data_IF_213672036537
#
_entry.id   IF_213672036537
#
_cell.length_a   1.000
_cell.length_b   1.000
_cell.length_c   1.000
_cell.angle_alpha   90.00
_cell.angle_beta   90.00
_cell.angle_gamma   90.00
#
_symmetry.space_group_name_H-M   'P 1'
#
loop_
_entity.id
_entity.type
_entity.pdbx_description
1 polymer ?
#
# COMPACT_ATOMS: atom_id res chain seq x y z
N UNK A 1 8.54 -1.81 -17.81
CA UNK A 1 8.46 -0.98 -17.35
C UNK A 1 8.80 -1.27 -16.22
N UNK A 2 9.05 0.30 -15.18
CA UNK A 2 9.64 0.30 -14.07
C UNK A 2 8.54 0.11 -13.29
N UNK A 3 8.71 -0.65 -12.31
CA UNK A 3 8.03 -1.18 -11.39
C UNK A 3 6.81 -0.10 -10.45
N UNK A 4 7.79 1.19 -10.08
CA UNK A 4 7.17 2.19 -9.21
C UNK A 4 6.17 3.10 -10.83
N UNK A 5 6.29 2.84 -11.71
CA UNK A 5 5.56 3.21 -12.74
C UNK A 5 3.93 2.31 -13.08
N UNK A 6 4.06 1.25 -12.60
CA UNK A 6 3.18 0.69 -12.75
C UNK A 6 1.96 0.86 -11.60
N UNK A 7 2.62 1.32 -10.03
CA UNK A 7 1.39 1.80 -9.32
C UNK A 7 0.42 2.80 -9.99
N UNK A 8 0.59 3.48 -10.73
CA UNK A 8 0.27 4.50 -12.00
C UNK A 8 -1.06 3.98 -12.23
N UNK A 9 -0.59 2.96 -13.27
CA UNK A 9 -1.01 2.49 -14.17
C UNK A 9 -1.94 1.57 -14.13
N UNK A 10 -1.69 0.63 -12.62
CA UNK A 10 -2.28 -0.84 -12.53
C UNK A 10 -3.76 -0.66 -12.57
N UNK A 11 -4.97 -1.13 -12.99
CA UNK A 11 -6.08 -1.35 -12.99
C UNK A 11 -6.45 -1.52 -11.96
N UNK A 12 -6.24 -2.39 -11.32
CA UNK A 12 -6.35 -3.19 -10.10
C UNK A 12 -5.50 -2.55 -8.59
N UNK A 13 -6.98 -2.52 -7.77
CA UNK A 13 -6.55 -1.91 -6.14
C UNK A 13 -5.84 -3.04 -5.54
N UNK A 14 -6.00 -4.11 -5.68
CA UNK A 14 -5.58 -5.49 -5.30
C UNK A 14 -3.93 -5.79 -5.58
N UNK A 15 -3.22 -5.00 -6.55
CA UNK A 15 -2.35 -4.81 -6.91
C UNK A 15 -1.17 -4.08 -6.32
N UNK A 16 -2.07 -2.89 -6.06
CA UNK A 16 -1.49 -1.76 -5.64
C UNK A 16 -0.36 -1.77 -4.47
N UNK A 17 -0.85 -2.47 -3.04
CA UNK A 17 -0.24 -2.46 -2.35
C UNK A 17 1.35 -3.24 -2.40
N UNK A 18 1.35 -4.13 -3.22
CA UNK A 18 2.26 -5.80 -3.67
C UNK A 18 3.03 -4.41 -4.13
N UNK A 19 2.56 -3.72 -5.31
CA UNK A 19 3.71 -2.70 -6.19
C UNK A 19 4.06 -1.60 -4.72
N UNK A 20 3.67 -1.05 -4.64
CA UNK A 20 4.39 -0.12 -3.64
C UNK A 20 5.69 -0.77 -2.52
N UNK A 21 5.16 -1.98 -2.12
CA UNK A 21 5.85 -3.47 -1.13
C UNK A 21 7.28 -3.56 -1.60
N UNK A 22 6.80 -3.63 -3.37
CA UNK A 22 8.17 -3.79 -4.52
C UNK A 22 9.10 -2.92 -4.44
N UNK A 23 8.55 -2.01 -4.57
CA UNK A 23 8.94 -0.48 -5.11
C UNK A 23 10.22 0.09 -4.07
N UNK A 24 9.51 0.08 -3.59
CA UNK A 24 10.34 0.68 -1.71
C UNK A 24 12.08 -0.30 -2.35
N UNK A 25 12.11 -1.48 -2.00
CA UNK A 25 13.40 -2.32 -2.29
C UNK A 25 14.24 -1.91 -3.68
N UNK A 26 13.52 -2.14 -4.41
CA UNK A 26 13.99 -1.77 -5.95
C UNK A 26 14.65 -0.18 -6.03
N UNK A 27 13.82 0.33 -5.53
CA UNK A 27 14.38 2.20 -5.16
C UNK A 27 15.98 1.99 -5.31
N UNK A 28 16.42 1.34 -4.22
CA UNK A 28 17.36 1.12 -3.29
C UNK A 28 18.94 1.04 -4.05
N UNK A 29 17.94 0.05 -5.08
CA UNK A 29 19.72 0.08 -6.18
C UNK A 29 20.07 1.34 -7.42
N UNK A 30 19.21 1.85 -6.89
CA UNK A 30 19.87 3.75 -8.04
C UNK A 30 20.22 4.26 -7.28
N UNK A 31 21.59 5.02 -8.12
CA UNK A 31 21.96 6.17 -7.90
C UNK A 31 21.07 7.58 -6.75
N UNK A 32 21.92 7.92 -6.07
CA UNK A 32 21.14 8.96 -5.08
C UNK A 32 20.36 9.71 -5.50
N UNK A 33 20.87 10.58 -6.90
CA UNK A 33 19.65 11.17 -7.46
C UNK A 33 18.60 10.74 -7.99
N UNK A 34 18.56 9.38 -9.00
CA UNK A 34 17.50 8.68 -9.50
C UNK A 34 16.58 8.32 -8.15
N UNK A 35 17.33 7.56 -7.28
CA UNK A 35 16.27 7.26 -5.95
C UNK A 35 15.44 8.11 -5.35
N UNK A 36 16.14 9.40 -4.78
CA UNK A 36 15.20 10.62 -4.85
C UNK A 36 14.54 11.03 -5.01
N UNK A 37 14.30 11.01 -6.86
CA UNK A 37 13.44 11.24 -8.07
C UNK A 37 12.36 9.98 -7.77
N UNK A 38 12.59 8.73 -7.76
CA UNK A 38 11.81 8.01 -7.50
C UNK A 38 11.17 7.66 -6.35
N UNK A 39 11.51 7.54 -4.73
CA UNK A 39 10.92 7.54 -3.14
C UNK A 39 10.15 9.03 -3.58
N UNK A 40 10.06 9.98 -4.28
CA UNK A 40 9.24 10.80 -4.38
C UNK A 40 8.22 10.85 -5.60
N UNK A 41 8.42 10.41 -5.58
CA UNK A 41 6.74 9.52 -6.51
C UNK A 41 6.03 8.36 -6.12
N UNK A 42 7.18 7.16 -5.57
CA UNK A 42 6.35 6.61 -4.54
C UNK A 42 5.57 6.86 -3.48
N UNK A 43 6.43 7.71 -3.13
CA UNK A 43 5.69 8.78 -1.80
C UNK A 43 4.32 8.99 -2.13
N UNK A 44 4.40 10.03 -3.42
CA UNK A 44 2.91 10.78 -3.77
C UNK A 44 2.04 9.86 -4.35
N UNK A 45 2.53 8.48 -4.77
CA UNK A 45 1.45 7.58 -5.01
C UNK A 45 1.37 6.07 -4.05
N UNK A 46 2.05 6.38 -3.11
CA UNK A 46 1.85 5.58 -2.05
C UNK A 46 0.48 5.54 -1.11
N UNK A 47 -0.43 5.53 -1.78
CA UNK A 47 -2.05 5.84 -1.44
C UNK A 47 -2.14 4.07 -0.99
N UNK A 48 -1.85 3.14 -1.92
CA UNK A 48 -2.34 1.80 -1.75
C UNK A 48 -1.65 1.07 -0.69
N UNK A 49 -0.48 2.14 0.12
CA UNK A 49 -0.24 1.76 1.44
C UNK A 49 -1.37 2.41 2.48
N UNK A 50 -2.30 2.79 2.53
CA UNK A 50 -3.73 2.50 3.45
C UNK A 50 -3.57 1.84 4.33
N UNK A 51 -4.13 1.68 5.21
CA UNK A 51 -4.61 0.65 6.04
C UNK A 51 -5.88 0.00 5.10
N UNK A 52 -6.43 1.01 4.90
CA UNK A 52 -7.94 0.44 4.05
C UNK A 52 -7.71 -0.15 2.88
N UNK A 53 -6.97 0.00 2.08
CA UNK A 53 -6.55 -0.60 0.77
C UNK A 53 -5.38 -1.94 1.14
N UNK A 54 -4.80 -2.15 2.14
CA UNK A 54 -4.13 -2.86 2.52
C UNK A 54 -4.99 -4.26 2.85
N UNK A 55 -6.40 -3.68 3.39
CA UNK A 55 -7.11 -4.32 3.96
C UNK A 55 -7.92 -5.06 3.01
N UNK A 56 -8.27 -4.82 2.06
CA UNK A 56 -9.27 -4.37 0.53
C UNK A 56 -8.46 -5.61 -0.41
N UNK A 57 -6.68 -5.28 -0.19
CA UNK A 57 -6.44 -6.41 -1.35
C UNK A 57 -6.44 -7.71 -0.53
N UNK A 58 -5.84 -7.82 0.98
CA UNK A 58 -5.81 -9.13 1.73
C UNK A 58 -7.37 -9.99 1.31
N UNK A 59 -8.53 -9.26 1.09
CA UNK A 59 -9.63 -9.70 0.92
C UNK A 59 -10.03 -11.11 -0.48
N UNK A 60 -8.49 -10.22 -1.38
CA UNK A 60 -8.72 -10.38 -2.44
C UNK A 60 -7.33 -11.75 -2.54
N UNK A 61 -6.69 -12.21 -2.07
CA UNK A 61 -5.15 -12.63 -1.89
C UNK A 61 -5.46 -14.21 -1.73
N UNK A 62 -4.73 -14.56 -2.23
CA UNK A 62 -4.93 -16.60 -2.84
C UNK A 62 -4.71 -17.19 -1.57
N UNK A 63 -4.13 -16.82 -0.49
CA UNK A 63 -4.24 -17.53 0.93
C UNK A 63 -5.28 -17.31 1.63
N UNK A 64 -6.63 -18.15 2.06
CA UNK A 64 -7.54 -18.40 2.44
C UNK A 64 -7.11 -17.74 4.14
N UNK A 65 -6.23 -18.14 4.27
CA UNK A 65 -5.69 -17.39 5.97
C UNK A 65 -5.75 -15.79 5.63
N UNK A 66 -5.44 -15.46 4.48
CA UNK A 66 -5.39 -13.82 4.54
C UNK A 66 -6.24 -13.22 4.45
N UNK A 67 -6.95 -14.00 3.43
CA UNK A 67 -8.78 -13.56 3.18
C UNK A 67 -9.37 -13.44 4.76
N UNK A 68 -9.40 -14.35 4.76
CA UNK A 68 -10.49 -14.31 6.62
C UNK A 68 -9.74 -13.12 7.63
N UNK A 69 -8.05 -12.86 7.81
CA UNK A 69 -7.87 -12.14 8.29
C UNK A 69 -7.83 -10.57 7.85
N UNK A 70 -8.10 -10.40 7.11
CA UNK A 70 -8.51 -9.62 5.79
C UNK A 70 -9.97 -8.96 6.46
N UNK A 71 -10.71 -9.98 5.87
CA UNK A 71 -12.32 -9.69 6.92
C UNK A 71 -12.98 -9.29 8.50
N UNK A 72 -11.52 -10.51 8.76
CA UNK A 72 -12.10 -9.56 10.44
C UNK A 72 -11.44 -8.38 10.53
N UNK A 73 -10.46 -8.18 10.34
CA UNK A 73 -9.71 -6.99 10.28
C UNK A 73 -10.70 -5.54 9.45
N UNK A 74 -11.83 -5.29 8.25
CA UNK A 74 -12.52 -4.90 8.45
C UNK A 74 -13.95 -5.18 9.42
N UNK A 75 -14.30 -5.89 9.64
CA UNK A 75 -15.79 -5.78 10.58
C UNK A 75 -15.25 -5.40 12.31
N UNK A 76 -13.88 -5.65 12.58
CA UNK A 76 -13.69 -5.24 13.77
C UNK A 76 -13.46 -3.55 13.51
N UNK A 77 -13.09 -3.09 12.45
CA UNK A 77 -12.97 -1.57 12.12
C UNK A 77 -14.47 -0.70 12.27
N UNK A 78 -14.81 -1.67 11.23
CA UNK A 78 -16.92 -0.94 11.54
C UNK A 78 -17.57 -1.45 12.90
N UNK A 79 -17.49 -2.27 13.59
CA UNK A 79 -17.88 -2.00 14.65
C UNK A 79 -17.19 -0.87 15.71
N UNK A 80 -15.72 -0.41 15.65
CA UNK A 80 -14.77 0.47 16.20
C UNK A 80 -15.80 2.52 15.50
N UNK A 81 -16.03 2.25 14.50
CA UNK A 81 -16.23 3.18 13.82
C UNK A 81 -17.74 3.68 13.55
N UNK A 82 -18.67 3.18 14.69
CA UNK A 82 -20.32 3.48 14.90
C UNK A 82 -20.49 4.55 15.21
N UNK A 83 -19.77 5.61 15.63
CA UNK A 83 -19.53 6.69 16.80
C UNK A 83 -19.42 8.23 15.85
N UNK A 84 -18.59 7.96 14.60
CA UNK A 84 -18.08 8.96 14.08
C UNK A 84 -18.61 9.21 12.82
N UNK A 85 -19.19 10.55 12.65
CA UNK A 85 -20.08 10.50 11.00
C UNK A 85 -19.27 12.05 10.32
N UNK A 86 -17.85 11.89 10.62
CA UNK A 86 -16.38 12.46 10.51
C UNK A 86 -16.21 12.20 9.08
N UNK A 87 -15.95 12.81 7.87
CA UNK A 87 -15.48 12.51 6.64
C UNK A 87 -14.00 12.56 7.18
N UNK A 88 -13.10 11.26 6.56
CA UNK A 88 -12.04 11.00 6.76
C UNK A 88 -11.03 12.01 5.85
N UNK A 89 -10.25 12.91 6.08
CA UNK A 89 -9.06 13.97 5.17
C UNK A 89 -8.03 12.61 4.72
N UNK A 90 -8.34 13.08 3.75
CA UNK A 90 -6.94 12.62 2.94
C UNK A 90 -5.75 13.00 2.73
N UNK A 91 -5.01 11.68 4.18
CA UNK A 91 -3.36 12.29 4.23
C UNK A 91 -2.52 11.41 3.47
N UNK A 92 -1.45 11.77 3.10
CA UNK A 92 -0.16 10.89 2.20
C UNK A 92 0.26 10.12 2.91
N UNK A 93 0.18 8.56 2.66
CA UNK A 93 0.67 7.27 4.02
C UNK A 93 2.06 7.78 4.30
N UNK A 94 2.49 7.45 5.41
CA UNK A 94 3.90 7.55 5.82
C UNK A 94 4.51 6.04 5.34
N UNK A 95 5.37 5.94 4.48
CA UNK A 95 6.27 4.86 3.72
C UNK A 95 7.81 4.92 4.68
N UNK A 96 7.83 3.88 4.87
CA UNK A 96 9.32 3.19 5.47
C UNK A 96 9.80 2.51 4.20
N UNK A 97 11.29 3.82 3.67
CA UNK A 97 11.77 3.13 2.78
C UNK A 97 13.04 2.84 3.19
N UNK A 98 12.99 2.15 4.39
CA UNK A 98 14.37 1.67 4.70
C UNK A 98 13.84 -0.10 5.20
N UNK A 99 12.56 -0.43 4.95
CA UNK A 99 11.51 -1.42 4.94
C UNK A 99 12.53 -2.76 4.42
N UNK A 100 12.64 -3.36 5.17
CA UNK A 100 13.41 -4.61 4.53
C UNK A 100 12.30 -5.28 3.98
N UNK A 101 12.85 -6.81 2.28
CA UNK A 101 11.28 -6.68 1.80
C UNK A 101 11.07 -8.07 3.22
N UNK A 102 10.10 -9.14 3.02
CA UNK A 102 9.36 -10.05 3.92
C UNK A 102 10.01 -11.48 3.02
N UNK A 103 11.01 -11.94 3.67
CA UNK A 103 11.64 -13.23 2.47
C UNK A 103 10.16 -14.39 3.07
#
# INVERSE_FOLDING_TARGET
MPIWFSIKTSKYFTDGPKLVSQSIPSSRYLPEDLRNLVDTVIKRNGFFAHPEYLMLAMTQDNPKLIRDIGLRRILKARQLDQKGTTIRTFMPPKLNFKAQGCS
#
